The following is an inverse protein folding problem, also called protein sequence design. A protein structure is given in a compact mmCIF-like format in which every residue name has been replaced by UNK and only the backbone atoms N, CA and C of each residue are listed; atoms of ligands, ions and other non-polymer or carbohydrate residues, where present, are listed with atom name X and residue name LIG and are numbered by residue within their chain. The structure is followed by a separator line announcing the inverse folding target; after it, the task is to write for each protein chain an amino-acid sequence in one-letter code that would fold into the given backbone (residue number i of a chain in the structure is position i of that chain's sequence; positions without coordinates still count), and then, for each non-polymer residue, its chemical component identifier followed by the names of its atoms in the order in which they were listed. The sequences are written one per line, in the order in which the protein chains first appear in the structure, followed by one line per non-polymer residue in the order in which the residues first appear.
data_IF_603565035046
#
_entry.id   IF_603565035046
#
_cell.length_a   1.000
_cell.length_b   1.000
_cell.length_c   1.000
_cell.angle_alpha   90.00
_cell.angle_beta   90.00
_cell.angle_gamma   90.00
#
_symmetry.space_group_name_H-M   'P 1'
#
loop_
_entity.id
_entity.type
_entity.pdbx_description
1 polymer ?
#
# COMPACT_ATOMS: atom_id res chain seq x y z
N UNK A 1 5.48 33.81 15.80
CA UNK A 1 5.99 32.90 14.56
C UNK A 1 6.24 31.50 15.21
N UNK A 2 5.09 31.15 15.24
CA UNK A 2 5.43 29.27 15.77
C UNK A 2 5.77 28.74 14.77
N UNK A 3 7.60 28.58 14.77
CA UNK A 3 8.06 27.61 13.76
C UNK A 3 7.55 26.53 13.93
N UNK A 4 6.22 25.47 13.94
CA UNK A 4 6.12 23.84 14.09
C UNK A 4 7.14 23.38 12.49
N UNK A 5 7.93 22.27 13.62
CA UNK A 5 8.94 21.61 12.98
C UNK A 5 7.72 20.64 12.30
N UNK A 6 7.26 20.99 10.94
CA UNK A 6 7.01 19.89 9.83
C UNK A 6 8.05 19.02 9.87
N UNK A 7 7.74 17.81 10.43
CA UNK A 7 8.34 17.00 9.98
C UNK A 7 8.17 16.31 9.35
N UNK A 8 9.72 15.59 8.65
CA UNK A 8 9.91 15.32 7.29
C UNK A 8 9.15 13.87 7.20
N UNK A 9 8.13 14.00 5.74
CA UNK A 9 7.68 13.23 5.28
C UNK A 9 8.26 12.17 4.07
N UNK A 10 8.63 10.33 4.19
CA UNK A 10 8.18 9.86 3.07
C UNK A 10 6.90 9.13 2.66
N UNK A 11 6.76 8.93 1.44
CA UNK A 11 5.93 8.03 0.81
C UNK A 11 6.53 6.93 0.28
N UNK A 12 6.42 6.02 0.38
CA UNK A 12 6.53 4.79 -0.07
C UNK A 12 5.17 4.16 -1.08
N UNK A 13 5.71 3.99 -2.22
CA UNK A 13 4.89 3.77 -3.36
C UNK A 13 5.22 2.40 -3.68
N UNK A 14 4.71 0.97 -3.24
CA UNK A 14 4.90 -0.37 -3.49
C UNK A 14 3.30 -0.86 -4.40
N UNK A 15 3.95 -1.50 -5.47
CA UNK A 15 3.69 -1.70 -6.50
C UNK A 15 3.00 -3.17 -6.53
N UNK A 16 2.38 -3.40 -7.44
CA UNK A 16 1.58 -4.86 -7.44
C UNK A 16 2.57 -6.18 -8.22
N UNK A 17 1.30 -7.17 -8.37
CA UNK A 17 2.71 -8.66 -9.71
C UNK A 17 2.22 -7.65 -10.94
N UNK A 18 3.40 -8.02 -11.50
CA UNK A 18 3.42 -8.07 -13.36
C UNK A 18 3.72 -6.51 -13.79
N UNK A 19 4.22 -5.63 -12.88
CA UNK A 19 4.88 -4.84 -13.05
C UNK A 19 5.91 -5.14 -13.32
N UNK A 20 6.67 -4.26 -14.39
CA UNK A 20 8.16 -4.60 -14.83
C UNK A 20 9.08 -3.14 -13.95
N UNK A 21 9.77 -3.51 -13.25
CA UNK A 21 10.46 -2.16 -12.74
C UNK A 21 11.24 -1.34 -13.43
N UNK A 22 11.37 -0.47 -13.10
CA UNK A 22 12.24 0.86 -14.05
C UNK A 22 10.99 1.68 -15.54
N UNK A 23 10.33 1.14 -15.71
CA UNK A 23 9.53 2.00 -16.67
C UNK A 23 8.45 2.69 -15.77
N UNK A 24 8.79 4.46 -16.45
CA UNK A 24 8.34 5.44 -16.48
C UNK A 24 6.77 5.44 -16.06
N UNK A 25 6.38 4.54 -17.18
CA UNK A 25 4.85 4.90 -17.38
C UNK A 25 4.32 3.87 -15.99
N UNK A 26 4.63 3.72 -15.22
CA UNK A 26 4.57 2.79 -14.20
C UNK A 26 3.68 3.58 -12.79
N UNK A 27 3.17 3.44 -12.67
CA UNK A 27 2.11 4.19 -11.33
C UNK A 27 2.73 5.09 -10.10
N UNK A 28 3.83 4.03 -9.56
CA UNK A 28 4.72 4.34 -8.81
C UNK A 28 5.72 5.09 -9.27
N UNK A 29 6.14 5.12 -10.36
CA UNK A 29 6.73 6.10 -10.64
C UNK A 29 6.48 7.51 -11.05
N UNK A 30 5.21 7.56 -11.60
CA UNK A 30 4.32 8.48 -11.75
C UNK A 30 4.29 9.54 -10.06
N UNK A 31 3.97 8.63 -9.23
CA UNK A 31 3.47 8.80 -8.06
C UNK A 31 4.95 9.82 -7.45
N UNK A 32 5.67 9.06 -7.32
CA UNK A 32 7.53 9.46 -6.95
C UNK A 32 7.20 11.42 -7.61
N UNK A 33 7.40 11.13 -8.88
CA UNK A 33 7.67 12.36 -9.64
C UNK A 33 6.36 13.34 -9.24
N UNK A 34 5.70 13.01 -9.31
CA UNK A 34 3.83 13.52 -9.10
C UNK A 34 4.49 14.40 -7.42
N UNK A 35 4.58 13.39 -6.40
CA UNK A 35 4.70 13.59 -4.68
C UNK A 35 5.98 15.03 -5.12
N UNK A 36 7.12 14.37 -6.06
CA UNK A 36 8.38 15.58 -5.44
C UNK A 36 8.18 17.03 -6.56
N UNK A 37 7.14 16.89 -7.45
CA UNK A 37 6.70 18.33 -8.01
C UNK A 37 5.93 18.94 -7.18
N UNK A 38 4.77 18.38 -6.42
CA UNK A 38 3.96 19.21 -5.79
C UNK A 38 3.56 19.19 -4.51
N UNK A 39 4.56 18.32 -3.98
CA UNK A 39 4.86 18.81 -2.36
C UNK A 39 6.55 18.72 -2.05
N UNK A 40 6.63 18.88 -0.47
CA UNK A 40 8.26 19.64 -0.13
C UNK A 40 8.48 18.16 0.70
N UNK A 41 7.91 17.12 -0.07
CA UNK A 41 8.26 15.55 0.76
C UNK A 41 8.72 14.88 -0.10
N UNK A 42 9.34 13.81 0.68
CA UNK A 42 10.38 12.61 -0.11
C UNK A 42 9.04 11.14 -0.39
N UNK A 43 9.35 10.83 -1.94
CA UNK A 43 9.34 9.42 -2.09
C UNK A 43 9.92 8.52 -2.94
N UNK A 44 9.42 7.51 -2.21
CA UNK A 44 10.63 6.24 -3.00
C UNK A 44 9.13 5.47 -3.63
N UNK A 45 9.75 4.70 -4.89
CA UNK A 45 9.22 3.32 -5.23
C UNK A 45 9.75 2.32 -4.98
N UNK A 46 9.06 1.18 -4.35
CA UNK A 46 9.17 -0.15 -3.52
C UNK A 46 8.82 -1.10 -5.35
N UNK A 47 9.43 -0.92 -6.27
CA UNK A 47 9.26 -1.93 -7.76
C UNK A 47 10.07 -3.08 -7.74
N UNK A 48 9.33 -4.29 -7.94
CA UNK A 48 9.58 -5.91 -8.46
C UNK A 48 8.76 -6.19 -8.92
N UNK A 49 9.25 -7.54 -9.99
CA UNK A 49 8.86 -7.90 -10.77
C UNK A 49 8.16 -9.63 -10.10
N UNK A 50 7.17 -9.88 -10.62
CA UNK A 50 6.83 -11.03 -10.26
C UNK A 50 5.47 -11.18 -10.58
N UNK A 51 5.55 -12.75 -11.21
CA UNK A 51 4.10 -13.37 -11.62
C UNK A 51 3.14 -14.00 -10.85
N UNK A 52 1.92 -14.27 -10.80
CA UNK A 52 0.80 -14.69 -9.96
C UNK A 52 1.65 -16.08 -9.29
N UNK A 53 2.11 -17.16 -9.87
CA UNK A 53 2.57 -18.43 -9.22
C UNK A 53 4.09 -18.12 -8.38
N UNK A 54 4.84 -16.71 -8.26
CA UNK A 54 5.96 -16.23 -7.99
C UNK A 54 5.40 -15.96 -6.71
N UNK A 55 4.75 -15.42 -6.21
CA UNK A 55 3.46 -14.59 -4.72
C UNK A 55 4.48 -15.02 -3.44
N UNK A 56 4.15 -16.31 -3.55
CA UNK A 56 3.94 -16.78 -2.31
C UNK A 56 5.89 -17.21 -1.86
N UNK A 57 6.47 -17.34 -3.08
CA UNK A 57 7.83 -17.34 -2.32
C UNK A 57 8.74 -16.12 -2.54
N UNK A 58 8.39 -15.47 -3.34
CA UNK A 58 9.58 -13.94 -3.17
C UNK A 58 8.77 -13.10 -2.46
N UNK A 59 7.48 -13.05 -1.97
CA UNK A 59 7.09 -11.70 -1.18
C UNK A 59 8.10 -11.76 0.35
N UNK A 60 8.32 -12.68 0.72
CA UNK A 60 9.42 -12.34 1.85
C UNK A 60 10.48 -11.62 1.70
N UNK A 61 11.03 -11.97 0.33
CA UNK A 61 12.63 -11.08 0.08
C UNK A 61 12.44 -9.54 -0.29
N UNK A 62 11.01 -9.10 -0.85
CA UNK A 62 10.34 -7.90 -0.84
C UNK A 62 9.88 -7.59 0.50
N UNK A 63 9.38 -7.42 1.51
CA UNK A 63 8.83 -7.14 2.80
C UNK A 63 10.16 -7.05 3.64
N UNK A 64 11.15 -7.79 3.23
CA UNK A 64 12.60 -7.77 3.72
C UNK A 64 13.42 -6.35 3.33
N UNK A 65 12.96 -5.92 1.89
CA UNK A 65 13.95 -5.00 0.86
C UNK A 65 12.60 -3.57 1.66
N UNK A 66 11.94 -3.29 1.72
CA UNK A 66 10.71 -2.94 2.55
C UNK A 66 11.01 -2.39 3.68
N UNK A 67 11.05 -3.51 4.62
CA UNK A 67 11.51 -3.40 5.91
C UNK A 67 12.94 -2.34 6.15
N UNK A 68 13.79 -2.80 5.36
CA UNK A 68 15.09 -2.00 5.43
C UNK A 68 15.06 -0.71 4.94
N UNK A 69 13.90 -0.21 4.09
CA UNK A 69 13.67 1.43 3.90
C UNK A 69 12.95 1.43 4.88
N UNK A 70 11.90 1.19 5.28
CA UNK A 70 11.66 1.87 6.42
C UNK A 70 12.02 1.82 7.94
N UNK A 71 13.30 1.09 7.99
CA UNK A 71 13.98 1.38 9.31
C UNK A 71 15.36 2.34 9.07
N UNK A 72 15.46 2.63 7.47
CA UNK A 72 16.41 4.25 7.17
C UNK A 72 15.87 5.51 7.72
N UNK A 73 14.50 5.20 7.14
CA UNK A 73 12.95 6.61 7.09
C UNK A 73 12.61 7.00 8.85
N UNK A 74 12.46 5.72 9.36
CA UNK A 74 12.38 6.18 10.31
C UNK A 74 13.28 6.44 11.11
N UNK A 75 14.46 5.33 11.55
CA UNK A 75 15.55 6.41 12.03
C UNK A 75 15.99 7.02 11.81
N UNK A 76 16.17 7.99 10.72
CA UNK A 76 15.90 8.99 10.38
C UNK A 76 15.44 10.53 10.81
N UNK A 77 13.90 10.19 11.46
CA UNK A 77 13.24 11.11 12.02
C UNK A 77 12.18 11.42 11.25
N UNK A 78 11.66 10.61 9.73
CA UNK A 78 10.70 10.59 8.86
C UNK A 78 9.32 9.68 9.25
N UNK A 79 8.14 10.56 9.18
CA UNK A 79 6.97 10.44 9.20
C UNK A 79 7.01 9.65 7.90
N UNK A 80 6.56 8.41 8.23
CA UNK A 80 6.40 7.25 6.73
C UNK A 80 4.66 7.31 6.25
N UNK A 81 4.56 7.29 4.95
CA UNK A 81 3.09 6.56 4.94
C UNK A 81 3.67 5.89 3.03
N UNK A 82 2.47 5.21 4.00
CA UNK A 82 3.21 3.43 2.50
C UNK A 82 1.76 3.66 1.72
N UNK A 83 1.89 3.53 0.34
CA UNK A 83 1.03 3.12 -0.50
C UNK A 83 0.96 1.90 -1.09
N UNK A 84 0.36 0.94 -0.89
CA UNK A 84 0.75 -0.36 -1.52
C UNK A 84 -0.81 -0.79 -2.64
N UNK A 85 -0.31 -1.44 -3.68
CA UNK A 85 -1.26 -1.91 -4.49
C UNK A 85 -1.16 -2.86 -4.74
N UNK A 86 -2.45 -3.67 -4.44
CA UNK A 86 -3.05 -5.32 -5.04
C UNK A 86 -2.20 -6.23 -3.98
N UNK A 87 -1.14 -6.96 -4.54
CA UNK A 87 -0.16 -7.78 -4.20
C UNK A 87 1.39 -7.12 -2.83
N UNK A 88 1.07 -5.69 -3.51
CA UNK A 88 2.08 -4.86 -2.74
C UNK A 88 1.58 -4.48 -1.62
N UNK A 89 -0.15 -4.91 -1.29
CA UNK A 89 -0.18 -4.97 0.07
C UNK A 89 -0.14 -5.94 1.39
N UNK A 90 0.27 -6.88 0.32
CA UNK A 90 1.06 -8.34 1.56
C UNK A 90 2.36 -7.71 1.73
N UNK A 91 3.17 -7.24 0.77
CA UNK A 91 4.65 -7.05 0.62
C UNK A 91 4.96 -6.18 1.60
N UNK A 92 3.76 -4.89 2.24
CA UNK A 92 3.53 -3.94 3.13
C UNK A 92 3.29 -4.25 4.63
N UNK A 93 2.41 -5.25 4.48
CA UNK A 93 1.77 -6.38 5.90
C UNK A 93 2.76 -6.95 6.34
N UNK A 94 3.85 -7.99 5.52
CA UNK A 94 4.90 -9.00 5.68
C UNK A 94 6.28 -7.88 6.29
N UNK A 95 6.10 -6.88 5.85
CA UNK A 95 7.03 -5.40 6.56
C UNK A 95 6.73 -5.13 7.75
N UNK A 96 5.63 -4.55 8.18
CA UNK A 96 5.49 -3.99 8.86
C UNK A 96 4.80 -5.70 10.33
N UNK A 97 4.48 -6.92 10.26
CA UNK A 97 4.84 -7.55 11.02
C UNK A 97 6.31 -8.64 11.32
N UNK A 98 7.56 -8.58 10.84
CA UNK A 98 8.91 -8.41 10.59
C UNK A 98 9.52 -8.22 11.76
N UNK A 99 8.97 -7.04 12.16
CA UNK A 99 10.20 -6.56 13.59
C UNK A 99 8.86 -5.35 14.48
N UNK A 100 9.13 -5.04 15.68
CA UNK A 100 8.60 -3.84 16.13
C UNK A 100 9.00 -2.94 15.36
N UNK A 101 8.39 -2.29 15.03
CA UNK A 101 8.35 -0.60 14.51
C UNK A 101 7.61 0.52 14.87
N UNK A 102 8.57 1.84 14.93
CA UNK A 102 7.58 2.79 15.04
C UNK A 102 6.66 2.75 14.46
N UNK A 103 5.51 3.67 15.18
CA UNK A 103 4.48 4.00 14.67
C UNK A 103 4.26 5.10 12.91
N UNK A 104 3.92 4.07 12.35
CA UNK A 104 3.98 4.77 10.86
C UNK A 104 2.86 6.23 10.78
N UNK A 105 2.88 6.76 9.85
CA UNK A 105 1.81 7.67 10.29
C UNK A 105 0.51 7.18 9.22
N UNK A 106 0.89 7.27 7.82
CA UNK A 106 -0.38 6.33 7.20
C UNK A 106 0.16 5.00 6.42
N UNK A 107 -0.90 4.04 6.21
CA UNK A 107 -1.14 2.98 5.30
C UNK A 107 -2.22 3.10 4.59
N UNK A 108 -2.27 2.79 3.12
CA UNK A 108 -3.53 2.35 2.23
C UNK A 108 -2.82 1.54 1.45
N UNK A 109 -4.30 0.91 1.67
CA UNK A 109 -4.16 -0.16 0.94
C UNK A 109 -4.74 -0.36 -0.44
N UNK A 110 -4.70 -0.14 -1.45
CA UNK A 110 -5.23 0.28 -2.98
C UNK A 110 -5.81 -1.15 -3.84
N UNK A 111 -6.50 -1.50 -4.12
CA UNK A 111 -6.83 -2.65 -4.58
C UNK A 111 -6.35 -4.12 -4.06
N UNK A 112 -6.18 -4.20 -3.23
CA UNK A 112 -5.28 -5.11 -2.15
C UNK A 112 -5.83 -6.43 -1.85
N UNK A 113 -4.92 -7.08 -2.55
CA UNK A 113 -5.35 -8.66 -3.12
C UNK A 113 -5.21 -9.58 -1.33
N UNK A 114 -5.23 -8.82 -0.14
CA UNK A 114 -4.91 -9.38 0.94
C UNK A 114 -6.52 -10.12 1.02
N UNK A 115 -6.40 -10.99 1.99
CA UNK A 115 -7.96 -11.69 3.03
C UNK A 115 -8.47 -10.49 3.78
N UNK A 116 -9.61 -10.48 3.50
CA UNK A 116 -10.45 -9.35 3.95
C UNK A 116 -10.39 -9.44 5.22
N UNK A 117 -10.64 -10.57 5.73
CA UNK A 117 -10.65 -10.88 7.38
C UNK A 117 -9.12 -10.43 8.34
N UNK A 118 -9.05 -9.26 9.08
CA UNK A 118 -8.06 -8.72 10.01
C UNK A 118 -7.39 -9.73 10.73
N UNK A 119 -8.49 -11.31 10.96
CA UNK A 119 -7.90 -11.54 12.23
C UNK A 119 -7.18 -12.86 11.20
N UNK A 120 -7.40 -13.23 9.94
CA UNK A 120 -6.47 -13.82 8.77
C UNK A 120 -5.55 -13.24 8.31
N UNK A 121 -5.42 -12.51 8.02
CA UNK A 121 -4.67 -11.52 7.44
C UNK A 121 -3.18 -11.01 8.32
N UNK A 122 -3.13 -10.93 9.79
CA UNK A 122 -3.07 -10.57 10.58
C UNK A 122 -2.65 -8.98 10.44
N UNK A 123 -3.80 -8.28 9.94
CA UNK A 123 -3.54 -6.64 9.89
C UNK A 123 -3.90 -6.01 11.49
N UNK A 124 -4.59 -6.88 11.80
CA UNK A 124 -4.90 -6.48 13.71
C UNK A 124 -3.74 -6.73 14.71
N UNK A 125 -3.13 -7.34 14.20
CA UNK A 125 -1.76 -7.19 15.15
C UNK A 125 -0.68 -6.22 14.99
N UNK A 126 -1.24 -5.45 13.49
CA UNK A 126 -0.17 -4.46 13.30
C UNK A 126 -1.20 -2.97 13.17
N UNK A 127 -2.30 -2.56 13.46
CA UNK A 127 -2.59 -1.59 13.82
C UNK A 127 -2.43 -1.04 14.53
N UNK A 128 -1.77 -1.26 16.12
CA UNK A 128 -1.44 -0.55 16.71
C UNK A 128 0.22 0.67 16.64
N UNK A 129 0.44 -0.12 15.46
CA UNK A 129 1.96 0.36 14.75
C UNK A 129 1.29 1.87 13.43
N UNK A 130 0.26 1.66 12.95
CA UNK A 130 -0.28 2.35 11.87
C UNK A 130 -1.20 3.73 12.04
N UNK A 131 -0.70 5.21 12.17
CA UNK A 131 -1.23 6.06 12.55
C UNK A 131 -3.25 5.66 12.14
N UNK A 132 -3.24 6.41 10.53
CA UNK A 132 -4.27 5.80 9.80
C UNK A 132 -4.34 4.98 8.91
N UNK A 133 -5.14 3.84 9.18
CA UNK A 133 -5.58 2.80 8.10
C UNK A 133 -6.40 2.99 6.93
N UNK A 134 -6.38 3.08 5.43
CA UNK A 134 -7.31 3.61 4.83
C UNK A 134 -7.15 1.96 3.70
N UNK A 135 -8.84 2.13 3.37
CA UNK A 135 -8.38 0.42 2.44
C UNK A 135 -9.14 1.20 1.11
N UNK A 136 -9.02 0.99 0.14
CA UNK A 136 -9.28 1.48 -1.22
C UNK A 136 -10.00 0.26 -2.43
N UNK A 137 -11.24 0.66 -2.19
CA UNK A 137 -12.47 -0.79 -2.52
C UNK A 137 -12.35 -0.19 -4.14
N UNK A 138 -11.95 -0.93 -4.90
CA UNK A 138 -12.40 -1.01 -6.57
C UNK A 138 -14.00 -1.86 -6.97
N UNK A 139 -14.63 -1.37 -7.06
CA UNK A 139 -16.31 -2.52 -7.00
C UNK A 139 -16.37 -3.54 -8.39
N UNK A 140 -15.43 -3.02 -9.10
CA UNK A 140 -15.97 -3.87 -10.75
C UNK A 140 -14.21 -4.30 -11.13
N UNK A 141 -13.42 -4.78 -9.16
CA UNK A 141 -12.51 -5.52 -9.59
C UNK A 141 -12.44 -7.22 -9.99
N UNK A 142 -12.30 -7.01 -11.48
CA UNK A 142 -12.16 -8.51 -11.93
C UNK A 142 -10.97 -9.32 -11.54
N UNK A 143 -9.92 -8.74 -11.47
CA UNK A 143 -8.57 -9.06 -11.07
C UNK A 143 -8.85 -9.79 -9.34
N UNK A 144 -9.28 -9.31 -8.88
CA UNK A 144 -9.85 -9.45 -7.47
C UNK A 144 -11.22 -10.55 -7.35
N UNK A 145 -12.47 -10.41 -8.28
CA UNK A 145 -13.26 -11.52 -8.12
C UNK A 145 -12.37 -12.57 -8.60
N UNK A 146 -11.03 -12.82 -9.46
CA UNK A 146 -10.58 -14.43 -9.61
C UNK A 146 -10.11 -14.75 -8.42
N UNK A 147 -9.59 -14.22 -7.85
CA UNK A 147 -8.80 -14.01 -6.26
C UNK A 147 -9.73 -15.04 -5.17
N UNK A 148 -11.13 -14.87 -5.32
CA UNK A 148 -12.27 -15.10 -5.02
C UNK A 148 -12.52 -16.77 -4.89
N UNK A 149 -11.75 -17.25 -6.24
CA UNK A 149 -12.00 -18.72 -6.72
C UNK A 149 -11.06 -19.58 -5.84
N UNK A 150 -11.61 -21.14 -5.83
CA UNK A 150 -10.51 -21.76 -5.04
C UNK A 150 -9.20 -21.37 -5.75
N UNK A 151 -8.88 -21.79 -6.71
CA UNK A 151 -7.17 -21.71 -6.98
C UNK A 151 -6.58 -19.99 -6.77
N UNK A 152 -7.57 -18.84 -7.10
CA UNK A 152 -7.09 -17.76 -6.19
C UNK A 152 -6.69 -18.23 -5.04
N UNK A 153 -7.33 -18.49 -3.97
CA UNK A 153 -7.20 -18.77 -2.42
C UNK A 153 -5.75 -20.04 -2.29
N UNK A 154 -6.04 -20.70 -2.96
CA UNK A 154 -4.78 -22.12 -2.79
C UNK A 154 -3.33 -20.87 -3.18
N UNK A 155 -3.45 -19.91 -3.55
CA UNK A 155 -2.33 -19.20 -4.17
C UNK A 155 -2.05 -18.07 -3.01
N UNK A 156 -2.96 -17.75 -1.87
CA UNK A 156 -3.38 -17.22 -1.26
C UNK A 156 -3.51 -15.55 -1.01
N UNK A 157 -4.32 -15.18 -2.48
CA UNK A 157 -4.67 -14.32 -2.76
C UNK A 157 -6.47 -13.85 -2.06
N UNK A 158 -6.65 -12.58 -1.98
CA UNK A 158 -7.68 -12.17 -0.93
C UNK A 158 -8.54 -11.56 -1.86
N UNK A 159 -9.37 -10.98 -0.83
CA UNK A 159 -10.75 -9.48 -1.09
C UNK A 159 -10.86 -8.35 -1.03
N UNK A 160 -9.54 -7.95 -0.28
CA UNK A 160 -9.67 -7.12 0.65
C UNK A 160 -9.80 -6.16 -0.15
N UNK A 161 -9.20 -5.29 -1.17
CA UNK A 161 -9.68 -4.20 -2.01
C UNK A 161 -10.98 -4.17 -2.91
N UNK A 162 -11.64 -5.72 -3.05
CA UNK A 162 -12.81 -5.31 -3.64
C UNK A 162 -13.98 -5.28 -2.33
N UNK A 163 -13.87 -5.85 -1.77
CA UNK A 163 -15.02 -6.29 -0.35
C UNK A 163 -14.54 -5.81 0.68
N UNK A 164 -14.22 -5.21 1.43
CA UNK A 164 -13.49 -4.22 2.36
C UNK A 164 -13.49 -4.97 3.22
N UNK A 165 -12.45 -4.32 4.75
CA UNK A 165 -12.71 -4.74 5.51
C UNK A 165 -13.14 -5.57 6.79
N UNK A 166 -12.86 -6.99 6.86
CA UNK A 166 -13.63 -7.80 7.82
C UNK A 166 -12.79 -7.75 9.11
N UNK A 167 -13.52 -7.93 10.27
CA UNK A 167 -13.64 -7.80 11.66
C UNK A 167 -12.03 -7.26 12.04
N UNK A 168 -12.27 -5.84 11.85
CA UNK A 168 -11.18 -4.57 11.86
C UNK A 168 -11.33 -4.68 13.89
N UNK A 169 -10.60 -4.70 13.98
CA UNK A 169 -10.51 -4.25 15.49
C UNK A 169 -10.27 -2.56 16.33
N UNK A 170 -10.22 -1.58 15.25
CA UNK A 170 -10.23 -0.63 15.21
C UNK A 170 -10.91 0.22 14.58
N UNK A 171 -11.66 1.32 14.01
CA UNK A 171 -11.68 2.31 13.13
C UNK A 171 -10.97 2.40 11.22
N UNK A 172 -11.40 2.41 10.17
CA UNK A 172 -10.83 2.01 9.30
C UNK A 172 -11.20 2.89 8.06
N UNK A 173 -10.63 3.67 7.42
CA UNK A 173 -10.87 4.59 6.69
C UNK A 173 -11.28 3.76 5.31
N UNK A 174 -12.28 3.91 4.55
CA UNK A 174 -13.05 3.29 3.36
C UNK A 174 -13.17 3.88 2.97
N UNK A 175 -12.70 4.09 1.19
CA UNK A 175 -12.68 4.21 -0.27
C UNK A 175 -13.35 3.40 -0.84
N UNK A 176 -14.56 4.08 -1.66
CA UNK A 176 -14.86 2.97 -2.58
C UNK A 176 -15.24 4.05 -4.33
N UNK A 177 -15.54 2.92 -4.96
CA UNK A 177 -15.55 3.68 -6.28
C UNK A 177 -16.08 2.41 -7.23
N UNK A 178 -16.88 2.65 -8.24
CA UNK A 178 -16.99 1.79 -9.22
C UNK A 178 -15.79 1.82 -10.48
N UNK A 179 -14.19 1.41 -9.80
CA UNK A 179 -13.44 1.05 -10.55
C UNK A 179 -13.07 0.09 -11.11
N UNK A 180 -12.01 -0.39 -11.61
CA UNK A 180 -11.46 -1.98 -12.08
C UNK A 180 -9.95 -1.72 -11.10
N UNK A 181 -9.16 -2.60 -11.20
CA UNK A 181 -8.41 -2.90 -10.61
C UNK A 181 -7.12 -1.96 -10.45
N UNK A 182 -7.58 -1.21 -11.29
CA UNK A 182 -6.10 -0.39 -11.90
C UNK A 182 -6.37 1.33 -11.83
N UNK A 183 -7.91 1.74 -11.87
CA UNK A 183 -8.63 2.51 -12.31
C UNK A 183 -7.65 3.71 -11.10
N UNK A 184 -7.52 3.78 -10.04
CA UNK A 184 -6.93 4.33 -9.15
C UNK A 184 -6.11 5.12 -9.70
N UNK A 185 -5.43 4.48 -10.58
CA UNK A 185 -4.12 5.17 -11.63
C UNK A 185 -3.98 5.34 -12.62
N UNK A 186 -5.16 5.80 -13.13
CA UNK A 186 -5.62 6.04 -14.60
C UNK A 186 -5.28 7.59 -14.96
N UNK A 187 -4.98 7.93 -15.74
CA UNK A 187 -4.52 9.13 -16.17
C UNK A 187 -5.32 10.42 -15.43
N UNK A 188 -6.30 10.50 -15.57
CA UNK A 188 -7.53 11.25 -15.03
C UNK A 188 -7.80 10.85 -13.60
N UNK A 189 -7.33 9.60 -13.00
CA UNK A 189 -7.79 9.85 -11.63
C UNK A 189 -6.54 9.79 -10.38
N UNK A 190 -4.93 9.37 -10.93
CA UNK A 190 -3.76 9.79 -10.65
C UNK A 190 -3.52 11.19 -9.53
N UNK A 191 -4.03 12.35 -9.87
CA UNK A 191 -3.69 13.27 -9.30
C UNK A 191 -4.64 13.15 -8.35
N UNK A 192 -5.68 12.73 -8.10
CA UNK A 192 -6.98 13.29 -7.35
C UNK A 192 -6.49 12.01 -6.00
N UNK A 193 -6.04 10.91 -6.77
CA UNK A 193 -5.51 9.47 -5.66
C UNK A 193 -4.45 10.24 -4.76
N UNK A 194 -3.46 11.34 -5.58
CA UNK A 194 -2.23 11.41 -5.02
C UNK A 194 -2.31 12.30 -4.02
N UNK A 195 -3.51 13.68 -4.24
CA UNK A 195 -3.63 14.62 -3.76
C UNK A 195 -4.08 14.06 -2.21
N UNK A 196 -5.10 12.89 -2.37
CA UNK A 196 -5.91 12.00 -1.17
C UNK A 196 -4.69 11.87 -0.59
N UNK A 197 -3.57 10.88 -0.73
CA UNK A 197 -2.64 10.12 0.18
C UNK A 197 -2.05 11.40 0.58
N UNK A 198 -1.66 12.48 0.21
CA UNK A 198 -0.60 13.42 0.36
C UNK A 198 -1.12 14.18 1.11
N UNK A 199 -2.20 14.94 1.28
CA UNK A 199 -3.29 16.04 2.38
C UNK A 199 -3.79 15.24 3.50
N UNK A 200 -3.69 13.80 3.50
CA UNK A 200 -3.85 13.30 4.89
C UNK A 200 -2.41 12.65 5.93
N UNK A 201 -1.63 12.92 5.06
CA UNK A 201 -0.04 12.94 5.62
C UNK A 201 0.18 14.17 6.39
N UNK A 202 -0.73 15.66 6.37
CA UNK A 202 -0.41 17.04 7.33
C UNK A 202 -1.19 17.14 8.24
#
# INVERSE_FOLDING_TARGET
MNGGNDAMQVFLFVNGILTRPGVSANWTARAVTWTQVNTPHKAEKIEYFTTVLQRPLKNRSRAERLAHTLDFYLKAGYEVTIAAHSNGADVALDALKSRAWPKIKALHLISAANEADFNKNGLNQSLDRIADLHVWIAEKDWALALAATPFGKLLGYGTLGRRGPVNAKRPVNVRRAAFGHGDWFAEDQLDHTLQFITRHAA
#
